data_IF_042302392108
#
_entry.id   IF_042302392108
#
_cell.length_a   1.000
_cell.length_b   1.000
_cell.length_c   1.000
_cell.angle_alpha   90.00
_cell.angle_beta   90.00
_cell.angle_gamma   90.00
#
_symmetry.space_group_name_H-M   'P 1'
#
loop_
_entity.id
_entity.type
_entity.pdbx_description
1 polymer ?
#
# COMPACT_ATOMS: atom_id res chain seq x y z
N UNK A 1 17.44 4.36 -14.04
CA UNK A 1 17.98 3.76 -12.22
C UNK A 1 16.52 3.42 -11.61
N UNK A 2 17.03 2.45 -11.42
CA UNK A 2 16.05 1.63 -10.40
C UNK A 2 14.85 2.70 -9.05
N UNK A 3 13.94 3.05 -9.82
CA UNK A 3 13.38 3.66 -8.83
C UNK A 3 13.61 3.86 -7.01
N UNK A 4 13.78 4.82 -6.64
CA UNK A 4 13.98 5.33 -5.19
C UNK A 4 12.75 5.16 -4.94
N UNK A 5 12.30 4.22 -3.45
CA UNK A 5 11.21 3.87 -3.20
C UNK A 5 10.94 5.03 -1.96
N UNK A 6 9.80 5.53 -1.72
CA UNK A 6 9.81 6.76 -0.48
C UNK A 6 9.91 5.57 0.39
N UNK A 7 10.72 6.76 2.15
CA UNK A 7 11.26 6.36 3.05
C UNK A 7 9.59 6.01 4.00
N UNK A 8 8.65 6.96 3.64
CA UNK A 8 7.48 6.30 4.77
C UNK A 8 7.00 4.58 4.03
N UNK A 9 7.22 3.74 2.90
CA UNK A 9 6.76 2.18 2.57
C UNK A 9 7.87 1.84 3.05
N UNK A 10 9.33 1.98 2.96
CA UNK A 10 9.96 1.24 3.55
C UNK A 10 9.96 1.09 5.02
N UNK A 11 9.54 2.57 5.91
CA UNK A 11 9.60 2.96 7.68
C UNK A 11 8.27 1.86 7.47
N UNK A 12 6.79 1.84 6.76
CA UNK A 12 5.92 1.20 7.27
C UNK A 12 5.99 -0.03 7.16
N UNK A 13 6.92 -0.61 6.31
CA UNK A 13 7.12 -2.03 6.22
C UNK A 13 8.10 -2.63 7.27
N UNK A 14 9.01 -2.25 7.96
CA UNK A 14 9.72 -2.40 9.30
C UNK A 14 8.71 -2.64 10.33
N UNK A 15 8.09 -1.67 10.46
CA UNK A 15 7.13 -1.11 11.81
C UNK A 15 6.36 -2.09 11.50
N UNK A 16 5.54 -2.82 10.85
CA UNK A 16 4.67 -3.44 10.86
C UNK A 16 5.09 -4.94 10.72
N UNK A 17 5.74 -5.33 9.96
CA UNK A 17 6.33 -6.27 9.83
C UNK A 17 8.15 -7.08 10.02
N UNK A 18 8.56 -5.96 10.65
CA UNK A 18 9.69 -6.43 11.40
C UNK A 18 11.31 -6.49 10.68
N UNK A 19 12.15 -5.63 10.96
CA UNK A 19 13.28 -5.46 10.55
C UNK A 19 14.21 -6.74 9.67
N UNK A 20 13.61 -7.58 10.31
CA UNK A 20 14.39 -9.36 10.40
C UNK A 20 13.95 -9.33 8.60
N UNK A 21 12.59 -9.27 9.04
CA UNK A 21 11.67 -9.47 7.43
C UNK A 21 11.11 -8.36 6.02
N UNK A 22 11.56 -7.01 6.54
CA UNK A 22 11.29 -6.03 6.19
C UNK A 22 11.73 -6.18 4.24
N UNK A 23 13.17 -6.40 4.43
CA UNK A 23 13.50 -6.54 3.05
C UNK A 23 12.80 -7.65 1.84
N UNK A 24 12.48 -8.52 2.71
CA UNK A 24 11.89 -10.08 1.58
C UNK A 24 10.27 -9.22 1.45
N UNK A 25 9.82 -8.39 2.26
CA UNK A 25 7.95 -8.02 2.04
C UNK A 25 8.72 -6.68 0.84
N UNK A 26 9.77 -6.10 1.16
CA UNK A 26 9.93 -4.62 -0.09
C UNK A 26 10.09 -5.18 -1.17
N UNK A 27 10.85 -6.68 -1.26
CA UNK A 27 11.26 -7.17 -2.67
C UNK A 27 9.52 -7.61 -3.33
N UNK A 28 9.21 -8.59 -2.57
CA UNK A 28 7.78 -9.16 -2.66
C UNK A 28 7.00 -8.36 -3.42
N UNK A 29 6.42 -7.01 -2.52
CA UNK A 29 6.12 -5.91 -2.83
C UNK A 29 6.13 -5.02 -4.42
N UNK A 30 7.51 -4.88 -4.82
CA UNK A 30 8.02 -4.84 -5.50
C UNK A 30 8.25 -5.61 -6.84
N UNK A 31 8.38 -6.65 -6.64
CA UNK A 31 8.18 -7.83 -7.52
C UNK A 31 6.73 -7.82 -8.71
N UNK A 32 5.68 -8.04 -7.43
CA UNK A 32 4.24 -7.92 -7.90
C UNK A 32 3.83 -6.86 -8.02
N UNK A 33 4.14 -5.55 -7.86
CA UNK A 33 2.82 -4.65 -7.89
C UNK A 33 4.26 -4.02 -9.06
N UNK A 34 3.80 -3.39 -10.39
CA UNK A 34 4.39 -2.67 -11.34
C UNK A 34 4.30 -1.29 -11.39
N UNK A 35 5.42 -0.70 -11.98
CA UNK A 35 5.51 0.76 -12.00
C UNK A 35 4.75 1.24 -13.16
N UNK A 36 3.55 0.69 -13.66
CA UNK A 36 2.73 1.45 -14.28
C UNK A 36 0.97 1.02 -13.99
N UNK A 37 0.56 0.73 -13.30
CA UNK A 37 -0.76 0.40 -12.25
C UNK A 37 -1.64 1.31 -12.86
N UNK A 38 -2.48 1.31 -13.67
CA UNK A 38 -4.32 2.65 -13.85
C UNK A 38 -4.26 2.81 -12.29
N UNK A 39 -5.20 4.36 -12.70
CA UNK A 39 -5.31 5.48 -11.54
C UNK A 39 -5.13 5.33 -10.14
N UNK A 40 -3.43 5.32 -10.29
CA UNK A 40 -2.63 5.78 -9.40
C UNK A 40 -1.18 5.68 -9.70
N UNK A 41 -0.19 6.16 -8.78
CA UNK A 41 0.98 5.98 -9.17
C UNK A 41 1.39 4.58 -8.23
N UNK A 42 3.02 4.34 -8.40
CA UNK A 42 3.15 2.76 -7.51
C UNK A 42 3.08 2.82 -6.40
N UNK A 43 3.23 3.70 -6.15
CA UNK A 43 3.99 4.30 -4.55
C UNK A 43 2.12 4.30 -3.57
N UNK A 44 1.04 4.87 -4.76
CA UNK A 44 -0.28 4.60 -3.74
C UNK A 44 -0.82 3.14 -3.40
N UNK A 45 -0.77 2.59 -4.39
CA UNK A 45 -0.95 1.21 -4.12
C UNK A 45 0.25 0.48 -2.99
N UNK A 46 1.19 0.68 -3.06
CA UNK A 46 1.80 -0.14 -1.76
C UNK A 46 1.32 0.47 -0.80
N UNK A 47 1.00 1.51 -0.52
CA UNK A 47 1.01 2.31 0.85
C UNK A 47 -0.66 1.62 0.93
N UNK A 48 -1.79 1.75 0.22
CA UNK A 48 -3.03 1.29 0.24
C UNK A 48 -3.23 -0.60 0.60
N UNK A 49 -1.91 -1.59 0.35
CA UNK A 49 -1.41 -2.65 0.11
C UNK A 49 -1.43 -2.61 1.67
N UNK A 50 -0.33 -1.90 2.38
CA UNK A 50 0.23 -2.23 3.73
C UNK A 50 -0.61 -1.15 4.73
N UNK A 51 -1.39 -0.69 4.69
CA UNK A 51 -2.51 -0.32 5.32
C UNK A 51 -3.75 -1.43 5.85
N UNK A 52 -4.17 -1.51 4.65
CA UNK A 52 -4.84 -2.73 4.58
C UNK A 52 -4.28 -4.31 5.16
N UNK A 53 -3.13 -4.73 4.98
CA UNK A 53 -2.21 -5.93 5.69
C UNK A 53 -2.16 -5.42 7.01
N UNK A 54 -2.53 -4.27 8.04
CA UNK A 54 -2.11 -4.59 9.16
C UNK A 54 -0.47 -5.36 9.78
N UNK A 55 0.18 -5.73 8.73
CA UNK A 55 1.73 -6.64 9.52
C UNK A 55 1.32 -8.13 8.68
N UNK A 56 -0.05 -8.72 8.56
CA UNK A 56 -0.15 -9.99 8.30
C UNK A 56 0.27 -10.23 6.88
N UNK A 57 1.08 -11.66 7.11
CA UNK A 57 1.18 -11.55 5.37
C UNK A 57 0.73 -12.24 4.53
N UNK A 58 -0.48 -13.12 4.75
CA UNK A 58 -1.26 -13.77 4.05
C UNK A 58 -2.02 -12.36 3.95
N UNK A 59 -3.05 -11.52 4.07
CA UNK A 59 -3.63 -10.25 3.92
C UNK A 59 -2.48 -9.69 3.00
N UNK A 60 -1.31 -9.09 3.20
CA UNK A 60 -0.47 -8.39 2.29
C UNK A 60 -0.50 -9.83 0.94
N UNK A 61 -0.62 -11.00 0.80
CA UNK A 61 -0.84 -11.61 -0.50
C UNK A 61 -2.78 -11.27 -1.06
N UNK A 62 -3.68 -11.34 -0.42
CA UNK A 62 -4.42 -10.78 -0.46
C UNK A 62 -5.27 -9.79 -1.46
N UNK A 63 -4.23 -8.54 -0.66
CA UNK A 63 -4.43 -7.49 -1.54
C UNK A 63 -3.58 -7.09 -2.30
N UNK A 64 -2.23 -7.29 -2.62
CA UNK A 64 -1.60 -7.59 -3.74
C UNK A 64 -2.57 -7.91 -4.60
N UNK A 65 -3.29 -9.46 -4.28
CA UNK A 65 -3.81 -10.04 -5.64
C UNK A 65 -5.13 -8.93 -6.17
N UNK A 66 -5.89 -8.53 -4.77
CA UNK A 66 -6.73 -7.29 -5.39
C UNK A 66 -6.21 -6.68 -6.11
N UNK A 67 -5.63 -5.94 -5.22
CA UNK A 67 -4.62 -5.13 -6.09
C UNK A 67 -4.49 -4.87 -8.00
N UNK A 68 -3.76 -5.77 -8.08
CA UNK A 68 -3.38 -6.76 -9.68
C UNK A 68 -4.78 -6.80 -10.44
N UNK A 69 -6.14 -7.42 -10.20
CA UNK A 69 -7.30 -7.35 -10.22
C UNK A 69 -7.65 -6.49 -10.61
N UNK A 70 -8.21 -5.03 -9.77
CA UNK A 70 -8.45 -3.71 -10.00
C UNK A 70 -8.11 -2.98 -8.66
N UNK A 71 -7.19 -1.99 -9.39
CA UNK A 71 -6.96 -0.84 -7.87
C UNK A 71 -7.48 -0.20 -7.55
N UNK A 72 -8.75 0.14 -8.19
CA UNK A 72 -9.62 0.88 -7.49
C UNK A 72 -10.07 0.49 -5.80
N UNK A 73 -10.89 -1.06 -6.08
CA UNK A 73 -11.00 -1.59 -5.18
C UNK A 73 -10.07 -1.75 -4.33
N UNK A 74 -8.95 -2.23 -3.52
CA UNK A 74 -7.69 -1.37 -2.71
C UNK A 74 -7.74 -0.47 -2.76
N UNK A 75 -7.82 0.65 -3.20
CA UNK A 75 -8.05 2.07 -2.97
C UNK A 75 -9.13 2.47 -2.48
N UNK A 76 -10.40 2.07 -3.05
CA UNK A 76 -11.53 1.82 -1.97
C UNK A 76 -11.09 1.49 -0.91
N UNK A 77 -11.06 0.27 -0.32
CA UNK A 77 -11.12 -0.40 0.71
C UNK A 77 -10.25 0.41 1.64
N UNK A 78 -9.17 0.76 1.30
CA UNK A 78 -7.85 1.74 1.93
C UNK A 78 -8.20 3.19 2.33
N UNK A 79 -8.66 3.65 1.67
CA UNK A 79 -8.87 5.46 1.84
C UNK A 79 -10.38 5.69 1.99
N UNK A 80 -11.75 4.70 1.90
CA UNK A 80 -12.87 5.24 2.16
C UNK A 80 -13.29 4.38 3.31
N UNK A 81 -14.30 4.86 4.06
CA UNK A 81 -14.91 4.32 5.04
C UNK A 81 -16.42 4.48 5.03
N UNK A 82 -17.38 3.77 5.84
CA UNK A 82 -18.90 4.01 5.49
C UNK A 82 -19.87 4.00 4.89
N UNK A 83 -20.80 3.78 4.96
CA UNK A 83 -22.27 3.37 3.82
C UNK A 83 -22.05 4.50 2.95
N UNK A 84 -21.42 5.69 3.28
CA UNK A 84 -21.40 6.94 1.83
C UNK A 84 -20.15 7.01 1.98
N UNK A 85 -19.44 6.21 1.19
CA UNK A 85 -17.63 6.20 0.97
C UNK A 85 -16.98 7.80 1.03
N UNK A 86 -17.26 8.11 2.64
CA UNK A 86 -16.46 9.17 3.00
C UNK A 86 -14.87 8.90 2.56
N UNK A 87 -14.23 9.63 2.10
CA UNK A 87 -12.69 9.28 2.01
C UNK A 87 -11.73 9.58 3.17
N UNK A 88 -11.55 9.16 4.31
CA UNK A 88 -10.93 9.31 5.15
C UNK A 88 -8.98 9.42 4.91
N UNK A 89 -8.64 8.86 3.74
CA UNK A 89 -7.11 8.50 4.01
C UNK A 89 -6.69 9.03 2.16
N UNK A 90 -5.76 9.48 2.27
CA UNK A 90 -5.03 9.98 0.87
C UNK A 90 -3.80 9.69 0.80
N UNK A 91 -3.73 8.45 0.39
CA UNK A 91 -2.56 7.50 0.12
C UNK A 91 -1.72 7.91 -1.12
N UNK A 92 -1.73 9.19 -1.67
CA UNK A 92 -1.39 9.91 -2.46
C UNK A 92 0.11 10.64 -1.78
N UNK A 93 -0.29 10.73 -0.37
CA UNK A 93 0.26 11.33 0.40
C UNK A 93 0.80 9.79 1.03
N UNK A 94 2.71 10.40 1.91
CA UNK A 94 3.07 9.84 2.83
C UNK A 94 1.92 9.39 4.22
N UNK A 95 2.63 8.15 4.85
CA UNK A 95 1.34 7.50 6.14
C UNK A 95 1.24 8.71 7.09
N UNK A 96 2.60 9.53 7.31
CA UNK A 96 2.17 10.63 8.40
C UNK A 96 1.08 11.61 7.69
N UNK A 97 1.23 11.76 6.73
CA UNK A 97 0.17 12.80 6.44
C UNK A 97 -1.04 12.60 5.47
N UNK A 98 -1.93 11.25 5.77
CA UNK A 98 -2.63 10.23 4.72
C UNK A 98 -3.94 10.90 5.54
N UNK A 99 -4.04 10.84 6.48
CA UNK A 99 -5.57 11.24 7.25
C UNK A 99 -5.80 12.70 6.99
N UNK A 100 -7.25 12.70 6.24
CA UNK A 100 -7.90 13.73 6.48
C UNK A 100 -9.11 14.30 6.93
N UNK A 101 -8.94 15.18 7.78
CA UNK A 101 -9.31 15.68 8.80
C UNK A 101 -11.19 16.18 8.38
#
# INVERSE_FOLDING_TARGET
MPEKLPSDITQRVIDDFGHEHATRILQHLLDKIPDGLANGTRHRHLRCILYLSEGDEVRLDEYIEMCLQDTRDVMLNAEYEGKGLVRKRDFDRPFGRANLE
#
